data_IF_420100068114
#
_entry.id   IF_420100068114
#
_cell.length_a   1.000
_cell.length_b   1.000
_cell.length_c   1.000
_cell.angle_alpha   90.00
_cell.angle_beta   90.00
_cell.angle_gamma   90.00
#
_symmetry.space_group_name_H-M   'P 1'
#
loop_
_entity.id
_entity.type
_entity.pdbx_description
1 polymer ?
#
# COMPACT_ATOMS: atom_id res chain seq x y z
N UNK A 1 0.90 -9.59 -16.16
CA UNK A 1 0.23 -10.42 -16.92
C UNK A 1 0.15 -11.31 -15.80
N UNK A 2 0.97 -12.09 -15.60
CA UNK A 2 0.67 -13.12 -14.79
C UNK A 2 0.08 -13.04 -12.89
N UNK A 3 0.70 -11.69 -12.42
CA UNK A 3 0.34 -11.45 -11.33
C UNK A 3 -1.14 -11.06 -10.94
N UNK A 4 -1.38 -10.12 -12.80
CA UNK A 4 -3.41 -10.14 -12.39
C UNK A 4 -3.50 -11.24 -12.99
N UNK A 5 -3.24 -12.11 -13.30
CA UNK A 5 -4.49 -13.75 -13.04
C UNK A 5 -3.87 -14.61 -11.91
N UNK A 6 -2.59 -14.41 -11.90
CA UNK A 6 -2.57 -15.21 -10.08
C UNK A 6 -3.74 -14.82 -9.49
N UNK A 7 -3.99 -13.18 -9.27
CA UNK A 7 -4.27 -12.59 -7.75
C UNK A 7 -6.00 -12.99 -8.05
N UNK A 8 -6.43 -13.06 -9.51
CA UNK A 8 -7.86 -13.45 -9.59
C UNK A 8 -8.23 -14.81 -9.63
N UNK A 9 -7.26 -15.84 -9.53
CA UNK A 9 -7.36 -17.39 -8.96
C UNK A 9 -7.24 -16.94 -7.48
N UNK A 10 -6.62 -16.70 -6.85
CA UNK A 10 -6.44 -16.52 -5.29
C UNK A 10 -7.48 -15.52 -4.80
N UNK A 11 -8.36 -14.73 -5.55
CA UNK A 11 -9.18 -13.98 -5.13
C UNK A 11 -11.01 -15.02 -5.27
N UNK A 12 -10.95 -15.43 -5.86
CA UNK A 12 -12.26 -16.77 -6.70
C UNK A 12 -12.09 -17.45 -5.81
N UNK A 13 -10.92 -18.07 -5.09
CA UNK A 13 -10.38 -19.31 -4.32
C UNK A 13 -11.01 -18.91 -2.95
N UNK A 14 -10.35 -17.45 -2.47
CA UNK A 14 -10.30 -17.00 -1.09
C UNK A 14 -12.29 -16.73 -1.04
N UNK A 15 -12.89 -16.21 -2.03
CA UNK A 15 -14.25 -15.96 -1.84
C UNK A 15 -15.20 -17.31 -2.08
N UNK A 16 -15.06 -18.32 -2.62
CA UNK A 16 -15.23 -19.51 -2.83
C UNK A 16 -15.48 -19.93 -1.18
N UNK A 17 -14.69 -19.85 -0.17
CA UNK A 17 -14.43 -20.26 0.85
C UNK A 17 -14.86 -19.12 2.15
N UNK A 18 -15.52 -18.15 1.33
CA UNK A 18 -15.75 -16.98 2.53
C UNK A 18 -14.90 -16.49 3.51
N UNK A 19 -13.67 -16.63 2.60
CA UNK A 19 -12.69 -15.99 3.93
C UNK A 19 -12.08 -14.82 3.05
N UNK A 20 -11.58 -13.66 3.93
CA UNK A 20 -11.12 -12.63 3.76
C UNK A 20 -9.30 -12.97 3.02
N UNK A 21 -9.03 -12.42 2.20
CA UNK A 21 -7.26 -12.78 1.15
C UNK A 21 -6.34 -12.80 2.52
N UNK A 22 -6.24 -11.77 3.19
CA UNK A 22 -5.23 -11.83 3.80
C UNK A 22 -5.50 -12.59 5.21
N UNK A 23 -6.43 -13.43 5.47
CA UNK A 23 -6.67 -14.54 6.24
C UNK A 23 -6.37 -15.93 5.14
N UNK A 24 -6.97 -15.80 4.22
CA UNK A 24 -6.02 -16.77 3.34
C UNK A 24 -4.62 -16.94 3.47
N UNK A 25 -4.27 -15.72 3.40
CA UNK A 25 -2.41 -15.87 3.80
C UNK A 25 -2.11 -16.05 4.61
N UNK A 26 -2.84 -16.83 6.31
CA UNK A 26 -2.29 -17.05 7.24
C UNK A 26 -2.44 -15.86 8.12
N UNK A 27 -3.24 -15.32 7.80
CA UNK A 27 -3.85 -14.26 9.41
C UNK A 27 -3.09 -13.00 10.03
N UNK A 28 -2.02 -12.83 9.71
CA UNK A 28 -0.65 -12.16 10.39
C UNK A 28 -0.86 -11.03 10.97
N UNK A 29 -1.69 -10.05 10.23
CA UNK A 29 -2.83 -8.74 10.77
C UNK A 29 -3.30 -8.40 9.48
N UNK A 30 -4.33 -7.45 10.31
CA UNK A 30 -5.45 -6.50 9.11
C UNK A 30 -4.58 -5.12 8.53
N UNK A 31 -3.92 -5.01 9.59
CA UNK A 31 -2.90 -3.88 9.09
C UNK A 31 -2.17 -3.52 8.56
N UNK A 32 -1.58 -2.60 8.18
CA UNK A 32 -0.17 -2.44 7.48
C UNK A 32 -0.23 -0.82 7.44
N UNK A 33 1.46 -0.47 8.24
CA UNK A 33 1.66 1.10 7.55
C UNK A 33 2.06 0.93 6.52
N UNK A 34 1.92 2.53 5.64
CA UNK A 34 2.61 2.77 4.07
C UNK A 34 3.45 3.77 4.43
N UNK A 35 3.96 4.20 3.93
CA UNK A 35 4.73 5.14 3.57
C UNK A 35 3.75 5.68 2.23
N UNK A 36 4.40 7.21 2.12
CA UNK A 36 3.97 7.59 0.66
C UNK A 36 5.06 8.69 0.12
N UNK A 37 5.16 9.08 -1.17
CA UNK A 37 6.29 9.14 -1.90
C UNK A 37 6.68 10.70 -2.76
N UNK A 38 7.49 11.37 -2.00
CA UNK A 38 7.44 12.51 -2.97
C UNK A 38 8.04 12.36 -4.49
N UNK A 39 7.50 12.57 -5.41
CA UNK A 39 7.81 12.89 -6.83
C UNK A 39 9.42 14.19 -6.81
N UNK A 40 9.87 13.52 -8.03
CA UNK A 40 10.92 13.82 -8.61
C UNK A 40 10.56 15.61 -8.63
N UNK A 41 10.78 16.41 -8.52
CA UNK A 41 10.39 17.65 -8.37
C UNK A 41 11.78 18.81 -7.16
N UNK A 42 11.26 20.12 -7.58
CA UNK A 42 12.16 21.25 -6.99
C UNK A 42 12.52 20.99 -6.09
N UNK A 43 13.39 21.13 -4.92
CA UNK A 43 13.50 20.99 -3.42
C UNK A 43 12.74 21.85 -2.69
N UNK A 44 12.37 23.35 -3.17
CA UNK A 44 11.21 23.39 -2.66
C UNK A 44 9.73 22.79 -2.35
N UNK A 45 9.66 22.70 -3.20
CA UNK A 45 8.34 21.76 -3.45
C UNK A 45 8.29 20.54 -2.79
N UNK A 46 9.56 19.79 -2.66
CA UNK A 46 9.61 18.54 -2.18
C UNK A 46 9.17 18.99 -0.21
N UNK A 47 10.24 20.13 0.05
CA UNK A 47 9.92 20.47 1.26
C UNK A 47 8.37 20.23 1.71
N UNK A 48 7.62 21.31 0.96
CA UNK A 48 6.09 21.47 0.89
C UNK A 48 5.12 20.05 1.09
N UNK A 49 5.77 19.30 0.00
CA UNK A 49 4.75 18.00 0.11
C UNK A 49 4.94 16.83 1.03
N UNK A 50 6.49 17.19 1.74
CA UNK A 50 7.00 16.25 3.11
C UNK A 50 5.96 17.18 4.18
N UNK A 51 6.19 18.08 4.09
CA UNK A 51 5.27 19.17 5.64
C UNK A 51 3.69 18.30 5.36
N UNK A 52 2.97 18.72 4.55
CA UNK A 52 1.85 18.32 3.84
C UNK A 52 1.66 17.15 4.30
N UNK A 53 2.36 16.05 4.11
CA UNK A 53 2.48 14.25 4.25
C UNK A 53 2.72 14.30 5.74
N UNK A 54 3.32 14.59 6.24
CA UNK A 54 3.29 14.33 7.85
C UNK A 54 1.88 15.16 8.47
N UNK A 55 1.42 16.26 7.86
CA UNK A 55 0.28 16.49 8.66
C UNK A 55 -0.47 15.55 8.58
N UNK A 56 -1.14 14.99 7.11
CA UNK A 56 -1.94 13.85 6.77
C UNK A 56 -1.68 12.55 7.73
N UNK A 57 -0.35 12.15 8.72
CA UNK A 57 -0.47 11.07 9.21
C UNK A 57 0.57 10.30 8.86
N UNK A 58 0.98 10.29 7.45
CA UNK A 58 2.21 9.99 7.46
C UNK A 58 3.73 10.07 8.30
N UNK A 59 4.04 8.94 8.75
CA UNK A 59 5.23 8.64 9.61
C UNK A 59 6.30 8.60 8.96
N UNK A 60 6.43 7.84 7.57
CA UNK A 60 7.64 7.46 7.03
C UNK A 60 6.85 8.61 5.29
N UNK A 61 8.14 8.92 5.04
CA UNK A 61 8.37 9.36 4.03
C UNK A 61 9.33 8.87 2.76
N UNK A 62 8.98 8.39 1.59
CA UNK A 62 9.70 8.21 0.16
C UNK A 62 10.25 9.03 -0.50
N UNK A 63 11.18 9.09 -0.94
CA UNK A 63 11.69 10.46 -1.95
C UNK A 63 12.27 9.57 -3.14
N UNK A 64 12.01 9.93 -4.80
CA UNK A 64 12.18 9.46 -5.95
C UNK A 64 13.19 9.80 -6.84
#
# INVERSE_FOLDING_TARGET
VRAGFEMALLDALAQSQEVPLWRFFGGASDRVTTDITIPICPPQEAAALAFTYKQQGFETIKTK
#
